data_IF_566502461816
#
_entry.id   IF_566502461816
#
_cell.length_a   1.000
_cell.length_b   1.000
_cell.length_c   1.000
_cell.angle_alpha   90.00
_cell.angle_beta   90.00
_cell.angle_gamma   90.00
#
_symmetry.space_group_name_H-M   'P 1'
#
loop_
_entity.id
_entity.type
_entity.pdbx_description
1 polymer ?
#
# COMPACT_ATOMS: atom_id res chain seq x y z
N UNK A 1 6.24 -26.21 -5.40
CA UNK A 1 6.83 -25.06 -4.87
C UNK A 1 6.51 -23.96 -5.20
N UNK A 2 6.25 -23.55 -6.90
CA UNK A 2 5.95 -22.37 -7.60
C UNK A 2 4.77 -21.82 -6.65
N UNK A 3 3.53 -22.93 -6.61
CA UNK A 3 2.42 -22.30 -6.65
C UNK A 3 1.99 -21.57 -5.25
N UNK A 4 2.99 -22.63 -4.28
CA UNK A 4 3.09 -22.19 -2.59
C UNK A 4 3.79 -20.82 -2.93
N UNK A 5 4.61 -20.46 -3.59
CA UNK A 5 5.55 -19.25 -3.54
C UNK A 5 4.60 -18.31 -4.17
N UNK A 6 3.60 -18.33 -5.07
CA UNK A 6 2.69 -17.50 -5.94
C UNK A 6 1.66 -17.18 -4.71
N UNK A 7 0.95 -18.10 -3.55
CA UNK A 7 -0.09 -17.98 -3.09
C UNK A 7 0.25 -16.80 -1.99
N UNK A 8 1.46 -17.08 -1.23
CA UNK A 8 2.18 -16.14 -0.10
C UNK A 8 2.44 -14.93 -0.99
N UNK A 9 3.16 -14.90 -2.06
CA UNK A 9 2.55 -13.76 -3.05
C UNK A 9 1.36 -13.10 -2.60
N UNK A 10 0.55 -13.51 -3.11
CA UNK A 10 -0.92 -13.39 -3.43
C UNK A 10 -1.47 -12.27 -2.47
N UNK A 11 -0.94 -13.15 -0.90
CA UNK A 11 -1.36 -12.71 0.13
C UNK A 11 -0.79 -12.00 0.94
N UNK A 12 0.33 -11.71 0.65
CA UNK A 12 1.27 -10.32 0.76
C UNK A 12 1.10 -9.07 0.18
N UNK A 13 0.53 -9.28 -1.35
CA UNK A 13 0.07 -8.07 -1.97
C UNK A 13 -1.44 -7.81 -1.83
N UNK A 14 -2.30 -8.67 -1.05
CA UNK A 14 -3.85 -8.32 -0.81
C UNK A 14 -3.47 -7.73 0.46
N UNK A 15 -2.93 -8.07 1.17
CA UNK A 15 -2.44 -7.81 2.48
C UNK A 15 -2.03 -6.01 2.68
N UNK A 16 -0.68 -5.65 2.00
CA UNK A 16 -0.27 -4.90 1.45
C UNK A 16 -1.22 -3.71 1.00
N UNK A 17 -2.33 -4.18 -0.10
CA UNK A 17 -2.80 -3.16 -0.88
C UNK A 17 -4.35 -2.83 0.05
N UNK A 18 -4.42 -3.27 0.95
CA UNK A 18 -5.82 -3.43 1.90
C UNK A 18 -4.92 -2.36 2.82
N UNK A 19 -3.90 -2.58 3.64
CA UNK A 19 -3.49 -1.69 4.50
C UNK A 19 -3.30 0.02 3.37
N UNK A 20 -2.74 -0.03 2.33
CA UNK A 20 -2.83 1.52 1.05
C UNK A 20 -4.04 1.53 1.39
N UNK A 21 -5.40 0.85 0.91
CA UNK A 21 -6.25 1.41 1.25
C UNK A 21 -7.32 2.04 2.04
N UNK A 22 -6.80 1.54 2.87
CA UNK A 22 -7.55 1.93 4.55
C UNK A 22 -6.51 3.19 5.18
N UNK A 23 -5.77 2.95 4.92
CA UNK A 23 -5.03 3.83 6.16
C UNK A 23 -5.62 5.61 5.66
N UNK A 24 -5.63 5.84 4.19
CA UNK A 24 -5.82 6.99 4.26
C UNK A 24 -7.28 7.45 4.89
N UNK A 25 -8.30 6.14 4.72
CA UNK A 25 -9.48 6.95 5.16
C UNK A 25 -9.44 6.88 6.86
N UNK A 26 -8.32 6.10 7.86
CA UNK A 26 -8.10 6.60 8.64
C UNK A 26 -7.71 8.04 9.19
N UNK A 27 -6.76 8.57 8.00
CA UNK A 27 -5.75 9.57 8.15
C UNK A 27 -7.51 10.53 8.03
N UNK A 28 -8.69 10.61 7.36
CA UNK A 28 -9.82 10.97 7.17
C UNK A 28 -10.10 11.23 8.67
N UNK A 29 -10.45 10.09 9.35
CA UNK A 29 -11.39 10.04 10.47
C UNK A 29 -10.39 11.06 11.77
N UNK A 30 -8.96 11.02 11.64
CA UNK A 30 -8.16 11.36 12.26
C UNK A 30 -8.01 12.81 11.75
N UNK A 31 -8.46 13.47 10.76
CA UNK A 31 -8.50 15.12 10.45
C UNK A 31 -9.58 15.87 11.52
N UNK A 32 -10.54 14.65 11.61
CA UNK A 32 -11.58 15.24 12.52
C UNK A 32 -11.58 15.25 14.16
N UNK A 33 -10.28 14.52 14.82
CA UNK A 33 -10.57 14.50 16.19
C UNK A 33 -9.29 15.84 16.50
N UNK A 34 -9.35 16.19 17.82
CA UNK A 34 -8.98 17.61 17.99
C UNK A 34 -7.74 16.55 18.68
N UNK A 35 -6.34 17.04 18.54
CA UNK A 35 -4.83 17.33 18.66
C UNK A 35 -5.27 16.74 20.32
N UNK A 36 -4.16 15.51 20.47
CA UNK A 36 -4.33 15.32 22.39
C UNK A 36 -5.49 14.74 22.81
N UNK A 37 -6.83 14.48 21.91
CA UNK A 37 -7.96 13.53 22.22
C UNK A 37 -8.08 12.38 22.64
N UNK A 38 -8.57 11.55 23.50
CA UNK A 38 -8.22 9.89 23.57
C UNK A 38 -8.69 9.23 22.16
N UNK A 39 -9.65 9.80 20.80
CA UNK A 39 -10.18 9.69 20.02
C UNK A 39 -8.60 9.79 18.91
N UNK A 40 -8.04 10.76 18.78
CA UNK A 40 -6.49 11.73 17.87
C UNK A 40 -5.33 10.18 18.54
N UNK A 41 -5.86 10.18 19.66
CA UNK A 41 -4.08 9.20 20.13
C UNK A 41 -4.55 7.80 19.83
N UNK A 42 -5.85 7.40 19.92
CA UNK A 42 -5.91 5.87 19.25
C UNK A 42 -5.87 5.60 17.78
N UNK A 43 -6.42 6.84 17.50
CA UNK A 43 -6.02 6.57 15.66
C UNK A 43 -4.32 6.64 15.19
N UNK A 44 -3.76 7.37 16.28
CA UNK A 44 -2.20 7.01 16.30
C UNK A 44 -1.56 6.22 16.26
N UNK A 45 -1.55 5.04 16.96
CA UNK A 45 -1.64 3.63 17.40
C UNK A 45 -2.22 3.17 16.13
N UNK A 46 -3.22 3.02 15.33
CA UNK A 46 -4.29 2.40 14.70
C UNK A 46 -3.24 2.45 13.38
N UNK A 47 -3.03 3.79 13.10
CA UNK A 47 -1.99 4.36 12.18
C UNK A 47 -0.42 3.26 12.52
N UNK A 48 0.08 3.77 13.08
CA UNK A 48 1.55 2.90 13.74
C UNK A 48 1.30 1.38 13.08
N UNK A 49 0.66 0.90 13.89
CA UNK A 49 0.17 -0.40 13.67
C UNK A 49 0.02 -0.76 12.52
N UNK A 50 -1.24 -0.54 11.97
CA UNK A 50 -1.52 -0.75 10.41
C UNK A 50 -0.02 -0.55 9.28
N UNK A 51 0.78 0.49 9.48
CA UNK A 51 1.79 0.90 8.85
C UNK A 51 2.94 -0.50 8.83
N UNK A 52 3.46 -0.36 10.29
CA UNK A 52 5.10 -0.79 10.64
C UNK A 52 4.26 -2.83 11.04
N UNK A 53 2.82 -3.16 11.07
CA UNK A 53 2.68 -4.57 11.92
C UNK A 53 2.30 -5.19 10.27
N UNK A 54 2.07 -4.81 9.16
CA UNK A 54 0.60 -5.49 8.72
C UNK A 54 1.31 -4.68 6.91
N UNK A 55 1.96 -3.53 6.78
CA UNK A 55 1.96 -3.00 5.44
C UNK A 55 3.06 -2.89 5.20
N UNK A 56 4.00 -2.54 6.04
CA UNK A 56 5.55 -3.03 5.83
C UNK A 56 6.29 -4.24 5.64
N UNK A 57 6.03 -5.08 6.37
CA UNK A 57 6.31 -6.70 6.48
C UNK A 57 5.57 -7.00 4.77
N UNK A 58 4.37 -6.56 4.98
CA UNK A 58 3.64 -6.89 3.13
C UNK A 58 4.08 -6.66 2.22
N UNK A 59 4.41 -5.38 2.36
CA UNK A 59 5.44 -4.61 1.02
C UNK A 59 6.49 -5.61 0.93
N UNK A 60 7.57 -5.79 1.50
CA UNK A 60 8.37 -5.87 1.58
C UNK A 60 8.59 -7.54 1.37
N UNK A 61 7.69 -8.40 1.54
CA UNK A 61 7.36 -9.68 0.94
C UNK A 61 6.65 -9.79 -0.67
N UNK A 62 5.76 -8.89 -0.80
CA UNK A 62 5.49 -8.45 -2.21
C UNK A 62 6.62 -8.37 -3.32
N UNK A 63 7.50 -7.46 -2.47
CA UNK A 63 8.64 -7.23 -3.71
C UNK A 63 9.41 -8.57 -3.80
N UNK A 64 9.74 -8.94 -2.70
CA UNK A 64 10.65 -10.24 -2.36
C UNK A 64 10.20 -11.25 -3.70
N UNK A 65 8.98 -11.99 -2.81
CA UNK A 65 8.61 -13.36 -3.79
C UNK A 65 8.12 -12.43 -5.15
N UNK A 66 8.06 -11.44 -5.51
CA UNK A 66 7.43 -11.02 -6.93
C UNK A 66 8.47 -11.09 -7.74
N UNK A 67 9.46 -10.31 -7.27
CA UNK A 67 10.67 -10.93 -8.22
C UNK A 67 11.34 -11.88 -8.16
N UNK A 68 11.34 -13.44 -7.08
CA UNK A 68 11.87 -14.49 -7.25
C UNK A 68 10.64 -15.14 -8.42
N UNK A 69 9.27 -15.14 -8.23
CA UNK A 69 8.62 -15.16 -9.16
C UNK A 69 8.65 -15.29 -10.96
N UNK A 70 9.27 -13.74 -11.27
CA UNK A 70 9.32 -13.08 -12.50
C UNK A 70 10.71 -13.62 -12.43
N UNK A 71 11.63 -14.15 -11.71
CA UNK A 71 12.97 -14.31 -12.57
C UNK A 71 12.59 -15.94 -12.72
N UNK A 72 12.27 -16.64 -11.82
CA UNK A 72 12.04 -17.91 -12.15
C UNK A 72 11.21 -18.59 -13.00
N UNK A 73 10.13 -17.36 -13.46
CA UNK A 73 8.99 -17.96 -14.24
C UNK A 73 9.45 -17.29 -15.90
N UNK A 74 10.95 -16.76 -15.40
CA UNK A 74 11.25 -16.22 -17.33
C UNK A 74 10.45 -15.26 -17.51
N UNK A 75 9.66 -14.19 -16.61
CA UNK A 75 9.08 -13.36 -17.14
C UNK A 75 9.60 -11.61 -17.15
N UNK A 76 10.83 -11.76 -17.18
CA UNK A 76 11.64 -10.69 -16.52
C UNK A 76 11.89 -9.80 -18.30
N UNK A 77 11.45 -10.33 -19.42
CA UNK A 77 11.35 -9.65 -20.69
C UNK A 77 9.58 -9.21 -21.48
N UNK A 78 8.97 -9.45 -20.20
CA UNK A 78 7.44 -9.39 -20.84
C UNK A 78 6.90 -7.93 -20.02
N UNK A 79 6.55 -7.51 -21.42
CA UNK A 79 6.04 -5.90 -21.41
C UNK A 79 4.78 -5.72 -19.63
N UNK A 80 3.83 -7.22 -19.93
CA UNK A 80 2.71 -6.86 -18.73
C UNK A 80 3.86 -6.56 -17.29
N UNK A 81 4.90 -7.23 -17.37
CA UNK A 81 5.98 -6.91 -16.05
C UNK A 81 6.53 -6.31 -15.89
N UNK A 82 7.05 -4.91 -17.09
CA UNK A 82 6.98 -3.77 -17.04
C UNK A 82 6.42 -2.57 -16.58
N UNK A 83 4.96 -2.73 -16.90
CA UNK A 83 3.76 -2.12 -16.03
C UNK A 83 3.53 -3.00 -15.11
N UNK A 84 3.24 -3.69 -14.42
CA UNK A 84 3.08 -4.11 -13.03
C UNK A 84 4.57 -3.42 -12.32
N UNK A 85 5.44 -3.78 -12.94
CA UNK A 85 6.38 -3.03 -11.69
C UNK A 85 6.18 -1.48 -11.85
N UNK A 86 6.14 -0.83 -12.68
CA UNK A 86 6.15 0.70 -12.65
C UNK A 86 5.04 0.84 -12.17
N UNK A 87 3.75 0.00 -11.80
CA UNK A 87 2.61 0.38 -11.01
C UNK A 87 2.82 -0.30 -9.30
N UNK A 88 3.40 -0.93 -9.26
CA UNK A 88 4.26 -1.23 -7.82
C UNK A 88 5.02 -0.17 -7.35
N UNK A 89 6.07 0.24 -8.15
CA UNK A 89 6.76 1.10 -7.87
C UNK A 89 6.30 2.75 -7.14
N UNK A 90 5.20 2.89 -8.10
CA UNK A 90 4.31 4.15 -7.36
C UNK A 90 3.63 3.62 -6.15
N UNK A 91 3.03 2.34 -6.07
CA UNK A 91 2.36 2.29 -4.45
C UNK A 91 3.26 2.07 -3.80
N UNK A 92 4.73 2.07 -3.80
CA UNK A 92 5.92 1.56 -2.77
C UNK A 92 5.92 3.33 -2.97
N UNK A 93 6.32 4.08 -3.69
CA UNK A 93 5.98 5.69 -3.53
C UNK A 93 5.04 6.46 -2.83
N UNK A 94 3.98 5.88 -2.88
CA UNK A 94 2.80 6.14 -2.40
C UNK A 94 2.43 5.55 -0.58
N UNK A 95 2.95 4.54 -0.15
CA UNK A 95 3.60 3.89 0.98
C UNK A 95 4.80 4.85 1.70
N UNK A 96 5.71 5.52 1.17
CA UNK A 96 6.38 6.19 1.80
C UNK A 96 5.79 7.71 1.98
N UNK A 97 5.21 8.32 1.28
CA UNK A 97 3.98 9.47 1.82
C UNK A 97 3.13 8.56 2.98
N UNK A 98 2.23 7.91 3.10
CA UNK A 98 1.55 7.60 3.84
C UNK A 98 2.37 7.36 5.15
N UNK A 99 3.62 6.85 5.07
CA UNK A 99 4.57 6.76 6.29
C UNK A 99 5.19 7.98 7.49
N UNK A 100 5.39 9.10 5.73
CA UNK A 100 5.50 10.62 6.30
C UNK A 100 4.09 11.42 6.40
N UNK A 101 2.98 10.74 6.57
CA UNK A 101 1.60 11.43 6.99
C UNK A 101 1.49 10.74 8.35
N UNK A 102 1.87 9.47 8.50
CA UNK A 102 1.42 9.03 10.11
C UNK A 102 2.67 9.34 11.07
N UNK A 103 3.71 9.46 10.78
CA UNK A 103 4.86 10.74 11.30
C UNK A 103 4.05 11.73 11.60
N UNK A 104 3.64 12.31 10.73
CA UNK A 104 3.13 13.82 10.95
C UNK A 104 1.57 13.91 11.71
N UNK A 105 1.11 12.98 11.92
CA UNK A 105 -0.34 12.86 13.00
C UNK A 105 0.50 12.53 14.21
N UNK A 106 1.58 12.06 14.18
CA UNK A 106 1.93 11.72 15.69
C UNK A 106 2.79 12.41 16.22
N UNK A 107 3.24 13.45 15.55
CA UNK A 107 3.89 14.62 16.04
C UNK A 107 2.80 16.11 15.60
N UNK A 108 1.18 15.68 15.44
CA UNK A 108 0.36 16.16 15.26
C UNK A 108 0.68 18.04 15.27
N UNK A 109 1.21 17.27 13.61
CA UNK A 109 1.81 18.39 12.79
C UNK A 109 0.93 18.01 11.35
N UNK A 110 0.23 17.37 11.41
CA UNK A 110 -0.66 17.07 10.07
C UNK A 110 -1.37 19.10 9.57
N UNK A 111 -0.94 19.28 8.39
CA UNK A 111 -1.46 20.17 7.93
C UNK A 111 -2.35 19.92 6.75
N UNK A 112 -2.82 18.52 6.61
CA UNK A 112 -3.43 18.50 5.46
C UNK A 112 -4.87 18.39 5.54
N UNK A 113 -6.16 18.22 4.64
CA UNK A 113 -6.88 18.48 4.99
C UNK A 113 -7.96 16.90 4.68
N UNK A 114 -8.65 16.74 5.57
CA UNK A 114 -10.27 15.31 5.29
C UNK A 114 -10.14 14.83 3.73
N UNK A 115 -10.71 16.06 2.98
CA UNK A 115 -10.60 16.21 1.80
C UNK A 115 -9.47 15.90 0.82
N UNK A 116 -8.11 15.76 1.36
CA UNK A 116 -6.74 15.55 0.76
C UNK A 116 -7.17 14.33 0.66
N UNK A 117 -6.91 13.36 1.90
CA UNK A 117 -6.96 12.07 2.36
C UNK A 117 -8.08 11.52 1.84
N UNK A 118 -9.42 11.41 1.20
CA UNK A 118 -10.15 11.07 0.70
C UNK A 118 -10.10 11.32 -1.39
N UNK A 119 -9.36 12.48 -1.75
CA UNK A 119 -8.54 11.96 -3.01
C UNK A 119 -7.25 11.27 -3.23
N UNK A 120 -6.55 11.30 -2.23
CA UNK A 120 -5.16 10.62 -2.15
C UNK A 120 -5.74 8.89 -2.40
N UNK A 121 -6.48 8.72 -1.35
CA UNK A 121 -7.00 7.35 -1.71
C UNK A 121 -7.68 6.52 -2.62
N UNK A 122 -8.11 7.54 -3.65
CA UNK A 122 -8.31 6.92 -5.07
C UNK A 122 -6.61 6.40 -5.67
N UNK A 123 -6.11 6.99 -5.61
CA UNK A 123 -4.98 7.13 -6.20
C UNK A 123 -4.23 5.17 -5.99
N UNK A 124 -4.46 4.40 -4.61
CA UNK A 124 -3.67 3.04 -4.74
C UNK A 124 -5.12 2.16 -5.23
N UNK A 125 -6.28 2.88 -5.08
CA UNK A 125 -7.67 2.30 -5.82
C UNK A 125 -6.66 2.03 -7.16
N UNK A 126 -6.79 3.45 -7.85
CA UNK A 126 -6.69 2.82 -9.64
C UNK A 126 -5.21 1.70 -9.78
N UNK A 127 -4.57 2.36 -8.97
CA UNK A 127 -3.44 1.09 -9.08
C UNK A 127 -3.39 -0.30 -9.16
N UNK A 128 -4.03 -0.33 -8.12
CA UNK A 128 -4.84 -1.82 -7.98
C UNK A 128 -5.37 -2.44 -9.22
N UNK A 129 -6.05 -1.44 -9.62
CA UNK A 129 -7.08 -2.08 -10.51
C UNK A 129 -6.08 -2.54 -11.94
N UNK A 130 -5.00 -1.53 -11.85
CA UNK A 130 -4.01 -1.49 -13.01
C UNK A 130 -3.32 -2.77 -12.96
N UNK A 131 -2.93 -3.22 -11.84
CA UNK A 131 -2.24 -4.09 -11.34
C UNK A 131 -3.41 -5.33 -11.51
N UNK A 132 -3.87 -5.71 -11.11
CA UNK A 132 -5.06 -6.70 -11.38
C UNK A 132 -5.29 -6.63 -13.06
N UNK A 133 -5.69 -6.09 -14.05
CA UNK A 133 -6.04 -5.80 -15.60
C UNK A 133 -4.33 -6.33 -15.79
N UNK A 134 -3.52 -6.21 -15.30
CA UNK A 134 -2.17 -6.35 -15.85
C UNK A 134 -1.46 -7.79 -15.42
N UNK A 135 -1.91 -8.15 -14.20
CA UNK A 135 -1.77 -9.74 -14.42
C UNK A 135 -2.74 -11.10 -14.90
N UNK A 136 -3.75 -10.56 -14.57
CA UNK A 136 -5.12 -11.29 -15.77
C UNK A 136 -5.29 -11.36 -16.66
N UNK A 137 -5.37 -10.43 -16.94
CA UNK A 137 -5.83 -10.26 -18.91
C UNK A 137 -4.10 -10.01 -19.81
N UNK A 138 -2.84 -9.81 -19.06
CA UNK A 138 -1.97 -9.47 -19.81
C UNK A 138 -2.21 -9.08 -20.92
N UNK A 139 -2.58 -7.71 -21.49
CA UNK A 139 -2.96 -7.19 -22.80
C UNK A 139 -1.80 -7.33 -23.83
N UNK A 140 -0.62 -6.97 -23.01
CA UNK A 140 0.42 -7.01 -23.92
C UNK A 140 2.01 -8.68 -23.69
#
# INVERSE_FOLDING_TARGET
MYAWVKAFHVIAAIAWMAGLLYLPRLMVYHCAAAPGSVQSETFKVMERRLLRGIMTPAMILTWGLGLWLAWWGGFLASYWLAGKLAAVVALSAFHGWAARWVKDFAADKNRRTARFYRWVNELPTVLMIAIVILVIVKPF
#
